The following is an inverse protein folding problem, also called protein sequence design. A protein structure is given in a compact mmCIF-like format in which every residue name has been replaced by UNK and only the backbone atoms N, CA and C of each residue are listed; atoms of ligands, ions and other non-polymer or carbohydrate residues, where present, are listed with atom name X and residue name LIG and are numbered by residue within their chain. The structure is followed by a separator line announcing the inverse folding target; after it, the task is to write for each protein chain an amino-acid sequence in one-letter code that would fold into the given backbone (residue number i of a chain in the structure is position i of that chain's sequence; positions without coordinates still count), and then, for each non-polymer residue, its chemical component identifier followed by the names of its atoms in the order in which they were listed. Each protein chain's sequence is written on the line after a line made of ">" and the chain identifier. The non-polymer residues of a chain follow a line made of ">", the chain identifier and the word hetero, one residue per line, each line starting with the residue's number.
data_IF_256575425863
#
_entry.id   IF_256575425863
#
_cell.length_a   1.000
_cell.length_b   1.000
_cell.length_c   1.000
_cell.angle_alpha   90.00
_cell.angle_beta   90.00
_cell.angle_gamma   90.00
#
_symmetry.space_group_name_H-M   'P 1'
#
loop_
_entity.id
_entity.type
_entity.pdbx_description
1 polymer ?
#
# COMPACT_ATOMS: atom_id res chain seq x y z
N UNK A 1 10.76 11.32 17.36
CA UNK A 1 11.32 11.34 15.90
C UNK A 1 11.64 12.91 15.54
N UNK A 2 13.37 13.80 15.41
CA UNK A 2 13.40 15.04 14.99
C UNK A 2 13.99 15.05 13.68
N UNK A 3 13.08 14.53 12.79
CA UNK A 3 13.49 14.30 11.24
C UNK A 3 12.37 15.75 10.63
N UNK A 4 13.35 16.15 9.67
CA UNK A 4 12.30 17.51 8.98
C UNK A 4 11.35 16.88 8.00
N UNK A 5 10.22 17.03 7.59
CA UNK A 5 9.30 16.24 6.88
C UNK A 5 9.26 17.02 5.61
N UNK A 6 9.53 16.49 4.84
CA UNK A 6 9.63 16.83 3.31
C UNK A 6 9.21 15.48 2.23
N UNK A 7 9.15 15.78 0.61
CA UNK A 7 9.18 15.08 -0.35
C UNK A 7 10.49 14.29 -0.78
N UNK A 8 10.78 13.54 -1.38
CA UNK A 8 12.28 12.99 -1.85
C UNK A 8 12.19 14.18 -3.56
N UNK A 9 13.11 14.47 -3.83
CA UNK A 9 13.09 15.26 -5.04
C UNK A 9 12.85 14.64 -6.22
N UNK A 10 12.20 15.14 -7.32
CA UNK A 10 12.12 14.38 -8.11
C UNK A 10 13.42 14.13 -9.13
N UNK A 11 14.35 14.60 -8.98
CA UNK A 11 15.37 15.10 -9.27
C UNK A 11 16.53 13.34 -8.98
N UNK A 12 16.32 13.14 -7.50
CA UNK A 12 17.08 12.30 -6.77
C UNK A 12 16.19 11.16 -7.49
N UNK A 13 14.76 10.92 -7.27
CA UNK A 13 14.40 9.70 -7.51
C UNK A 13 14.56 9.48 -9.31
N UNK A 14 14.54 10.38 -9.74
CA UNK A 14 15.09 9.76 -11.38
C UNK A 14 16.41 9.34 -11.31
N UNK A 15 17.45 9.89 -10.93
CA UNK A 15 18.81 9.49 -10.87
C UNK A 15 18.62 8.09 -9.86
N UNK A 16 18.12 8.03 -8.76
CA UNK A 16 18.36 6.56 -8.08
C UNK A 16 17.50 5.41 -9.19
N UNK A 17 16.49 6.30 -10.11
CA UNK A 17 15.78 4.93 -11.14
C UNK A 17 17.11 4.27 -12.44
N UNK A 18 17.60 5.85 -12.38
CA UNK A 18 18.43 5.38 -13.68
C UNK A 18 19.70 4.60 -13.64
N UNK A 19 20.09 4.65 -12.29
CA UNK A 19 20.96 3.51 -11.73
C UNK A 19 20.56 2.31 -11.52
N UNK A 20 19.21 2.35 -11.62
CA UNK A 20 18.81 0.53 -10.94
C UNK A 20 18.68 -0.02 -12.44
N UNK A 21 18.10 0.96 -13.35
CA UNK A 21 17.85 0.83 -15.04
C UNK A 21 18.60 -0.80 -15.52
N UNK A 22 19.79 -0.90 -15.45
CA UNK A 22 20.57 -1.90 -15.35
C UNK A 22 19.99 -3.11 -15.32
N UNK A 23 19.57 -3.58 -14.01
CA UNK A 23 19.24 -4.55 -13.40
C UNK A 23 18.04 -4.98 -13.53
N UNK A 24 16.63 -4.94 -14.03
CA UNK A 24 15.47 -5.38 -14.09
C UNK A 24 14.89 -5.58 -12.32
N UNK A 25 15.34 -5.00 -11.70
CA UNK A 25 14.85 -5.59 -10.10
C UNK A 25 13.52 -5.17 -10.09
N UNK A 26 12.78 -5.39 -8.95
CA UNK A 26 11.69 -5.21 -8.30
C UNK A 26 12.09 -4.48 -7.35
N UNK A 27 11.28 -3.12 -7.54
CA UNK A 27 11.38 -2.10 -6.37
C UNK A 27 10.34 -2.23 -5.68
N UNK A 28 10.63 -1.99 -4.72
CA UNK A 28 9.99 -1.93 -3.06
C UNK A 28 9.72 -0.15 -2.89
N UNK A 29 8.60 0.36 -2.64
CA UNK A 29 8.95 1.59 -2.56
C UNK A 29 8.25 1.48 -1.17
N UNK A 30 9.00 1.77 -0.16
CA UNK A 30 8.39 2.29 1.42
C UNK A 30 9.42 3.38 2.38
N UNK A 31 8.82 3.50 3.42
CA UNK A 31 9.59 4.33 4.44
C UNK A 31 8.92 5.01 5.31
N UNK A 32 9.58 5.60 6.35
CA UNK A 32 8.76 6.48 7.72
C UNK A 32 7.64 7.37 6.84
N UNK A 33 7.50 7.68 6.08
CA UNK A 33 6.47 8.88 5.64
C UNK A 33 5.41 7.93 4.70
N UNK A 34 3.79 8.50 3.85
CA UNK A 34 3.43 8.09 2.93
C UNK A 34 3.49 8.50 1.92
N UNK A 35 3.31 7.38 1.17
CA UNK A 35 3.93 7.65 -0.74
C UNK A 35 2.91 8.12 -1.58
N UNK A 36 1.74 8.08 -1.26
CA UNK A 36 0.45 8.97 -1.93
C UNK A 36 0.56 10.17 -1.49
N UNK A 37 0.95 10.70 -0.34
CA UNK A 37 1.20 12.43 -0.43
C UNK A 37 2.19 13.12 -1.39
N UNK A 38 3.20 12.22 -2.17
CA UNK A 38 3.79 12.87 -3.17
C UNK A 38 3.06 13.57 -4.29
N UNK A 39 3.79 14.70 -4.78
CA UNK A 39 2.58 15.23 -5.50
C UNK A 39 3.14 14.62 -7.06
N UNK A 40 3.99 13.87 -6.89
CA UNK A 40 4.64 12.95 -8.39
C UNK A 40 4.11 11.94 -8.43
N UNK A 41 3.43 11.31 -7.39
CA UNK A 41 3.27 10.24 -7.10
C UNK A 41 3.15 9.09 -7.98
N UNK A 42 1.89 9.28 -9.20
CA UNK A 42 1.90 8.81 -10.67
C UNK A 42 2.85 9.28 -11.91
N UNK A 43 3.53 9.93 -11.87
CA UNK A 43 4.53 10.29 -12.67
C UNK A 43 5.76 9.23 -12.12
N UNK A 44 6.14 8.69 -11.01
CA UNK A 44 7.06 7.93 -10.10
C UNK A 44 6.31 6.42 -10.78
N UNK A 45 5.41 5.86 -10.39
CA UNK A 45 4.73 4.66 -10.57
C UNK A 45 4.91 4.73 -12.11
N UNK A 46 4.56 5.35 -13.03
CA UNK A 46 4.87 4.88 -14.48
C UNK A 46 5.96 5.23 -14.99
N UNK A 47 7.24 5.61 -14.09
CA UNK A 47 8.76 5.79 -14.90
C UNK A 47 9.36 4.34 -14.23
N UNK A 48 8.90 4.11 -12.81
CA UNK A 48 9.33 2.47 -12.39
C UNK A 48 8.86 1.39 -13.56
N UNK A 49 7.71 1.49 -13.71
CA UNK A 49 7.01 0.25 -14.63
C UNK A 49 7.57 0.43 -15.80
N UNK A 50 8.68 1.41 -16.53
CA UNK A 50 9.45 1.03 -18.06
C UNK A 50 10.22 0.54 -18.14
N UNK A 51 10.97 -0.17 -16.74
CA UNK A 51 11.81 -0.91 -16.90
C UNK A 51 12.17 -2.24 -16.03
N UNK A 52 10.90 -1.48 -14.21
CA UNK A 52 11.32 -2.75 -13.24
C UNK A 52 9.96 -2.79 -13.05
N UNK A 53 9.76 -4.22 -11.74
CA UNK A 53 8.57 -4.55 -10.87
C UNK A 53 8.56 -3.79 -9.88
N UNK A 54 7.63 -3.84 -9.39
CA UNK A 54 6.91 -2.40 -8.32
C UNK A 54 6.04 -2.99 -7.37
N UNK A 55 6.74 -2.89 -6.16
CA UNK A 55 5.88 -3.22 -4.75
C UNK A 55 5.75 -2.07 -3.78
N UNK A 56 4.61 -1.44 -3.95
CA UNK A 56 3.85 -0.33 -3.69
C UNK A 56 3.57 -0.56 -2.13
N UNK A 57 3.93 -0.21 -1.07
CA UNK A 57 3.95 0.08 0.07
C UNK A 57 2.88 1.34 0.42
N UNK A 58 1.49 1.31 0.71
CA UNK A 58 0.87 2.49 1.55
C UNK A 58 -0.32 2.31 2.60
N UNK A 59 -0.56 3.13 3.67
CA UNK A 59 -1.62 3.14 4.23
C UNK A 59 -3.09 2.89 3.19
N UNK A 60 -3.34 3.67 2.45
CA UNK A 60 -4.02 3.66 1.05
C UNK A 60 -5.20 5.00 1.63
N UNK A 61 -5.04 5.39 2.48
CA UNK A 61 -5.74 6.97 3.21
C UNK A 61 -6.26 7.46 2.11
N UNK A 62 -4.97 8.10 1.42
CA UNK A 62 -5.20 9.46 0.96
C UNK A 62 -5.21 8.80 -0.58
N UNK A 63 -5.41 7.38 -0.87
CA UNK A 63 -5.27 6.85 -2.62
C UNK A 63 -7.10 7.61 -3.10
N UNK A 64 -5.99 8.06 -4.68
CA UNK A 64 -6.85 8.83 -5.32
C UNK A 64 -7.48 8.24 -6.73
N UNK A 65 -8.30 8.59 -7.28
CA UNK A 65 -8.51 8.01 -8.46
C UNK A 65 -7.77 8.07 -9.82
N UNK A 66 -7.17 9.11 -9.62
CA UNK A 66 -6.26 9.29 -10.81
C UNK A 66 -4.86 7.97 -10.33
N UNK A 67 -4.42 7.89 -9.36
CA UNK A 67 -3.60 6.96 -8.97
C UNK A 67 -3.89 5.46 -8.87
N UNK A 68 -5.12 5.20 -8.59
CA UNK A 68 -5.77 3.83 -9.02
C UNK A 68 -5.83 3.87 -10.55
N UNK A 69 -6.16 4.27 -11.51
CA UNK A 69 -6.04 4.60 -12.50
C UNK A 69 -4.94 4.53 -13.00
N UNK A 70 -3.67 5.46 -12.61
CA UNK A 70 -2.42 5.40 -12.73
C UNK A 70 -1.81 3.75 -12.50
N UNK A 71 -1.95 3.44 -11.30
CA UNK A 71 -1.45 1.59 -10.62
C UNK A 71 -2.41 0.65 -11.60
N UNK A 72 -3.36 0.74 -12.33
CA UNK A 72 -4.14 -0.27 -12.51
C UNK A 72 -3.42 -0.44 -13.90
N UNK A 73 -3.73 1.02 -14.80
CA UNK A 73 -2.93 1.26 -16.20
C UNK A 73 -1.77 0.75 -16.55
N UNK A 74 -0.61 0.85 -15.46
CA UNK A 74 0.69 0.40 -14.89
C UNK A 74 0.84 -1.01 -15.25
N UNK A 75 0.03 -1.50 -14.22
CA UNK A 75 0.24 -2.65 -13.74
C UNK A 75 0.94 -2.92 -12.41
N UNK A 76 1.02 -2.19 -11.62
CA UNK A 76 2.02 -2.34 -10.53
C UNK A 76 1.72 -3.35 -9.74
N UNK A 77 2.77 -4.24 -9.90
CA UNK A 77 2.88 -5.57 -9.09
C UNK A 77 2.12 -6.18 -7.77
N UNK A 78 2.79 -5.27 -7.15
CA UNK A 78 1.46 -5.32 -5.43
C UNK A 78 1.54 -4.30 -4.91
N UNK A 79 0.42 -4.31 -4.63
CA UNK A 79 -0.02 -3.07 -3.74
C UNK A 79 0.10 -3.68 -2.17
N UNK A 80 0.96 -3.14 -1.28
CA UNK A 80 0.87 -3.59 -0.01
C UNK A 80 -0.08 -2.24 0.85
N UNK A 81 -1.29 -3.04 1.25
CA UNK A 81 -2.04 -1.93 2.12
C UNK A 81 -1.34 -2.39 3.49
N UNK A 82 -0.82 -1.38 4.70
CA UNK A 82 -0.90 -1.66 5.69
C UNK A 82 -1.69 -1.21 6.37
N UNK A 83 -2.02 -2.34 7.82
CA UNK A 83 -3.00 -2.39 8.69
C UNK A 83 -2.61 -3.21 10.02
N UNK A 84 -3.11 -2.44 11.64
CA UNK A 84 -2.92 -2.78 12.39
C UNK A 84 -4.05 -3.68 13.52
N UNK A 85 -4.10 -4.41 14.12
CA UNK A 85 -4.35 -5.08 14.46
C UNK A 85 -5.62 -6.09 13.53
N UNK A 86 -6.63 -6.33 13.92
CA UNK A 86 -7.68 -7.21 13.25
C UNK A 86 -9.13 -6.50 13.24
N UNK A 87 -9.63 -5.65 13.91
CA UNK A 87 -10.66 -4.56 13.54
C UNK A 87 -10.76 -3.25 13.54
N UNK A 88 -11.61 -2.65 13.31
CA UNK A 88 -12.12 -0.98 13.11
C UNK A 88 -11.38 -0.32 14.64
N UNK A 89 -11.57 -0.89 15.67
CA UNK A 89 -11.19 -0.36 17.11
C UNK A 89 -9.56 -0.36 17.01
N UNK A 90 -9.24 -1.49 17.03
CA UNK A 90 -7.81 -1.67 17.49
C UNK A 90 -6.57 -0.93 16.24
N UNK A 91 -7.73 -0.65 14.74
CA UNK A 91 -6.94 -0.02 13.61
C UNK A 91 -6.72 1.53 14.30
N UNK A 92 -8.51 1.88 14.01
CA UNK A 92 -8.40 3.62 14.69
C UNK A 92 -7.32 3.62 16.09
N UNK A 93 -6.87 2.89 17.11
CA UNK A 93 -6.35 3.16 18.68
C UNK A 93 -4.99 3.17 18.10
N UNK A 94 -4.51 2.05 17.32
CA UNK A 94 -3.07 2.40 16.65
C UNK A 94 -2.75 3.03 15.74
N UNK A 95 -3.44 3.69 15.08
CA UNK A 95 -3.07 4.52 14.17
C UNK A 95 -3.94 5.70 14.22
N UNK A 96 -3.60 6.83 14.74
CA UNK A 96 -4.22 8.08 15.54
C UNK A 96 -4.58 8.32 14.17
N UNK A 97 -5.52 8.95 14.05
CA UNK A 97 -5.92 9.96 13.14
C UNK A 97 -6.19 9.13 11.76
N UNK A 98 -6.36 8.18 11.83
CA UNK A 98 -6.49 7.61 10.26
C UNK A 98 -8.20 6.74 10.51
N UNK A 99 -8.87 7.13 9.49
CA UNK A 99 -10.48 6.43 9.38
C UNK A 99 -10.23 4.83 8.68
N UNK A 100 -11.17 4.34 9.69
CA UNK A 100 -10.92 2.54 8.68
C UNK A 100 -11.92 2.94 7.80
N UNK A 101 -13.47 3.40 7.87
CA UNK A 101 -13.87 3.74 7.01
C UNK A 101 -13.58 4.17 5.87
N UNK A 102 -13.02 5.12 5.54
CA UNK A 102 -12.12 5.92 4.35
C UNK A 102 -10.71 4.84 3.96
N UNK A 103 -10.50 4.10 4.79
CA UNK A 103 -9.63 2.83 3.88
C UNK A 103 -10.25 1.86 3.18
N UNK A 104 -11.60 1.20 3.92
CA UNK A 104 -12.40 0.51 3.13
C UNK A 104 -13.15 1.14 2.29
N UNK A 105 -13.33 2.45 1.81
CA UNK A 105 -13.75 2.72 0.46
C UNK A 105 -12.87 2.96 -0.63
N UNK A 106 -11.49 3.21 -0.37
CA UNK A 106 -10.75 3.08 -0.99
C UNK A 106 -10.60 1.44 -2.04
N UNK A 107 -10.26 0.54 -0.85
CA UNK A 107 -10.03 -0.54 -1.30
C UNK A 107 -11.48 -0.91 -2.07
N UNK A 108 -12.82 -1.06 -1.63
CA UNK A 108 -13.62 -1.18 -2.44
C UNK A 108 -13.82 -0.45 -4.02
N UNK A 109 -13.37 0.64 -3.73
CA UNK A 109 -13.48 1.35 -4.99
C UNK A 109 -12.18 1.12 -6.08
N UNK A 110 -11.18 0.46 -5.84
CA UNK A 110 -10.26 0.09 -6.29
C UNK A 110 -10.22 -1.57 -6.59
N UNK A 111 -10.58 -1.92 -6.12
CA UNK A 111 -11.24 -3.52 -6.49
C UNK A 111 -12.40 -3.32 -7.53
N UNK A 112 -13.08 -2.48 -7.30
CA UNK A 112 -14.14 -2.15 -8.14
C UNK A 112 -13.30 -1.57 -9.80
N UNK A 113 -12.42 -0.70 -9.52
CA UNK A 113 -12.05 -0.37 -10.73
C UNK A 113 -10.77 -0.94 -11.22
N UNK A 114 -10.12 -2.08 -10.68
CA UNK A 114 -9.27 -3.12 -10.92
C UNK A 114 -10.53 -4.25 -12.30
N UNK A 115 -11.54 -4.54 -11.76
CA UNK A 115 -12.79 -5.51 -12.31
C UNK A 115 -11.75 -6.83 -12.70
N UNK A 116 -11.65 -7.11 -13.25
CA UNK A 116 -11.42 -8.53 -13.85
C UNK A 116 -9.89 -8.27 -14.02
N UNK A 117 -9.35 -7.47 -14.27
CA UNK A 117 -7.62 -7.08 -14.22
C UNK A 117 -7.08 -8.05 -13.11
N UNK A 118 -5.66 -8.88 -12.96
CA UNK A 118 -4.79 -9.33 -12.16
C UNK A 118 -4.05 -7.95 -11.52
N UNK A 119 -4.02 -6.99 -11.86
CA UNK A 119 -2.76 -5.90 -11.65
C UNK A 119 -3.85 -4.51 -10.98
N UNK A 120 -3.35 -4.10 -9.47
CA UNK A 120 -2.75 -4.59 -8.81
C UNK A 120 -3.02 -5.60 -7.99
N UNK A 121 -1.90 -6.84 -7.62
CA UNK A 121 -2.11 -7.74 -6.78
C UNK A 121 -2.57 -6.81 -5.30
N UNK A 122 -3.07 -6.81 -4.52
CA UNK A 122 -3.53 -6.21 -3.09
C UNK A 122 -3.12 -7.54 -1.96
N UNK A 123 -2.99 -6.91 -1.32
CA UNK A 123 -2.18 -7.51 -0.11
C UNK A 123 -2.22 -6.93 0.87
N UNK A 124 -2.96 -7.14 2.06
CA UNK A 124 -3.23 -6.79 3.52
C UNK A 124 -1.92 -7.13 4.50
N UNK A 125 -1.38 -6.58 4.77
CA UNK A 125 0.14 -7.12 5.63
C UNK A 125 -0.81 -6.23 7.13
N UNK A 126 -0.77 -6.94 7.74
CA UNK A 126 -1.48 -6.43 9.48
C UNK A 126 -0.16 -7.11 10.38
N UNK A 127 -0.23 -5.82 11.47
CA UNK A 127 0.48 -6.46 12.74
C UNK A 127 -0.46 -6.58 13.52
N UNK A 128 -0.06 -7.81 14.34
CA UNK A 128 -0.77 -8.35 15.79
C UNK A 128 0.17 -8.14 16.91
N UNK A 129 -0.47 -7.99 18.34
CA UNK A 129 0.22 -7.96 19.13
C UNK A 129 -0.43 -9.42 19.82
N UNK A 130 -1.56 -9.18 20.80
CA UNK A 130 -2.50 -10.27 21.69
C UNK A 130 -3.96 -10.57 20.97
N UNK A 131 -4.17 -10.25 19.62
CA UNK A 131 -5.41 -10.64 19.23
C UNK A 131 -5.28 -12.31 19.20
N UNK A 132 -6.53 -12.75 19.21
CA UNK A 132 -6.63 -14.23 19.14
C UNK A 132 -6.27 -14.64 17.81
N UNK A 133 -6.42 -16.16 17.93
CA UNK A 133 -6.52 -16.88 16.64
C UNK A 133 -7.69 -16.54 15.79
N UNK A 134 -9.02 -16.71 16.63
CA UNK A 134 -10.20 -16.39 15.74
C UNK A 134 -10.05 -14.77 15.43
N UNK A 135 -9.99 -13.93 16.09
CA UNK A 135 -9.97 -12.19 15.53
C UNK A 135 -9.11 -12.41 14.19
N UNK A 136 -8.34 -13.10 14.52
CA UNK A 136 -7.20 -13.14 12.92
C UNK A 136 -7.78 -13.61 12.19
N UNK A 137 -8.49 -15.01 12.24
CA UNK A 137 -9.04 -15.61 11.46
C UNK A 137 -10.44 -14.88 10.76
N UNK A 138 -10.88 -14.10 11.36
CA UNK A 138 -12.65 -13.13 11.23
C UNK A 138 -11.95 -11.87 10.11
N UNK A 139 -10.61 -11.27 10.44
CA UNK A 139 -9.65 -10.36 9.88
C UNK A 139 -9.53 -10.67 8.92
N UNK A 140 -8.90 -12.16 8.34
CA UNK A 140 -9.03 -12.69 7.26
C UNK A 140 -9.89 -12.96 6.13
N UNK A 141 -11.17 -13.24 6.73
CA UNK A 141 -11.96 -13.61 6.01
C UNK A 141 -12.59 -12.01 5.07
N UNK A 142 -12.66 -11.38 5.85
CA UNK A 142 -13.30 -9.80 5.84
C UNK A 142 -12.13 -9.02 4.62
N UNK A 143 -10.95 -9.59 5.50
CA UNK A 143 -10.12 -8.84 3.61
C UNK A 143 -10.73 -9.35 2.30
N UNK A 144 -10.82 -11.07 2.72
CA UNK A 144 -11.19 -11.75 1.16
C UNK A 144 -12.37 -11.32 0.64
N UNK A 145 -13.49 -11.05 1.95
CA UNK A 145 -14.89 -10.45 1.11
C UNK A 145 -14.73 -8.91 0.90
N UNK A 146 -13.94 -8.25 0.96
CA UNK A 146 -13.43 -7.03 0.46
C UNK A 146 -12.65 -7.10 -1.16
N UNK A 147 -12.09 -8.62 -1.47
CA UNK A 147 -11.53 -8.30 -2.46
C UNK A 147 -10.32 -8.54 -2.56
N UNK A 148 -9.83 -8.25 -1.45
CA UNK A 148 -8.03 -8.54 -1.32
C UNK A 148 -7.88 -9.30 -1.88
N UNK A 149 -6.30 -10.10 -2.57
CA UNK A 149 -5.87 -11.35 -2.99
C UNK A 149 -4.99 -12.11 -1.77
N UNK A 150 -4.54 -11.61 -1.07
CA UNK A 150 -3.70 -12.22 0.42
C UNK A 150 -3.96 -10.92 1.31
N UNK A 151 -3.51 -11.87 2.67
CA UNK A 151 -3.23 -11.20 3.78
C UNK A 151 -1.68 -11.68 4.70
N UNK A 152 -1.44 -10.93 4.86
CA UNK A 152 0.13 -11.10 5.91
C UNK A 152 -0.25 -10.75 7.22
N UNK A 153 -0.01 -11.81 8.04
CA UNK A 153 0.07 -11.61 9.63
C UNK A 153 1.62 -11.57 10.19
N UNK A 154 2.08 -10.20 10.56
CA UNK A 154 3.13 -10.24 11.58
C UNK A 154 2.39 -10.06 12.74
N UNK A 155 3.46 -10.73 13.49
CA UNK A 155 3.57 -10.77 15.50
C UNK A 155 4.43 -10.37 15.46
N UNK A 156 4.21 -9.04 16.71
CA UNK A 156 5.33 -8.22 17.05
C UNK A 156 5.01 -8.62 18.78
N UNK A 157 6.08 -9.02 19.66
CA UNK A 157 5.88 -9.66 20.86
C UNK A 157 7.00 -8.12 21.40
N UNK A 158 6.38 -7.93 22.29
CA UNK A 158 6.36 -6.99 23.59
C UNK A 158 7.71 -7.56 24.78
#
# INVERSE_FOLDING_TARGET
>A
MTRDKGYMEAKLFYKILDELREHGTFIKVNGYGENLMHPCIEAFIIAIKKHNGLYFTSNCINLQIDTMETMIKNEVDVLQISFQGTNKEDYEEQRKGASYNQLIHHIKELVKRRGDANYPFIHMSTTVLDETNQQIEDFINICFDFGIDSVGIGRTDY
#
